data_IF_354602672943
#
_entry.id   IF_354602672943
#
_cell.length_a   1.000
_cell.length_b   1.000
_cell.length_c   1.000
_cell.angle_alpha   90.00
_cell.angle_beta   90.00
_cell.angle_gamma   90.00
#
_symmetry.space_group_name_H-M   'P 1'
#
loop_
_entity.id
_entity.type
_entity.pdbx_description
1 polymer ?
#
# COMPACT_ATOMS: atom_id res chain seq x y z
N UNK A 1 -38.09 -1.71 -30.00
CA UNK A 1 -38.49 -2.65 -28.87
C UNK A 1 -36.95 -3.07 -28.08
N UNK A 2 -36.35 -2.44 -27.43
CA UNK A 2 -35.35 -2.42 -26.70
C UNK A 2 -34.18 -3.69 -26.65
N UNK A 3 -33.10 -3.58 -27.23
CA UNK A 3 -32.11 -4.95 -27.47
C UNK A 3 -31.65 -4.65 -25.61
N UNK A 4 -31.51 -5.29 -25.15
CA UNK A 4 -31.13 -5.55 -23.84
C UNK A 4 -29.54 -5.73 -24.26
N UNK A 5 -28.95 -5.00 -23.83
CA UNK A 5 -26.88 -5.50 -23.87
C UNK A 5 -26.90 -5.30 -22.65
N UNK A 6 -26.88 -6.90 -22.21
CA UNK A 6 -26.27 -7.15 -20.72
C UNK A 6 -25.30 -6.65 -20.62
N UNK A 7 -25.05 -5.55 -19.73
CA UNK A 7 -23.64 -4.64 -19.15
C UNK A 7 -23.15 -5.79 -18.72
N UNK A 8 -21.94 -6.38 -19.38
CA UNK A 8 -21.28 -7.81 -18.44
C UNK A 8 -20.64 -6.53 -17.57
N UNK A 9 -20.68 -6.58 -16.29
CA UNK A 9 -19.97 -6.18 -15.51
C UNK A 9 -18.98 -6.76 -15.15
N UNK A 10 -17.62 -6.05 -15.80
CA UNK A 10 -16.19 -6.41 -15.28
C UNK A 10 -15.96 -6.99 -14.00
N UNK A 11 -15.80 -8.31 -13.43
CA UNK A 11 -15.85 -8.69 -11.92
C UNK A 11 -14.25 -8.10 -11.73
N UNK A 12 -14.04 -6.39 -11.73
CA UNK A 12 -12.91 -6.22 -10.86
C UNK A 12 -12.19 -6.45 -10.23
N UNK A 13 -11.48 -6.94 -10.05
CA UNK A 13 -10.22 -7.93 -9.25
C UNK A 13 -10.39 -6.77 -7.92
N UNK A 14 -11.39 -7.36 -6.64
CA UNK A 14 -11.02 -6.77 -5.56
C UNK A 14 -9.67 -7.65 -5.27
N UNK A 15 -9.12 -6.29 -5.47
CA UNK A 15 -7.48 -6.09 -4.52
C UNK A 15 -8.15 -5.56 -3.45
N UNK A 16 -7.29 -6.89 -2.68
CA UNK A 16 -7.43 -7.18 -1.32
C UNK A 16 -7.16 -5.76 -0.58
N UNK A 17 -6.96 -4.72 -0.26
CA UNK A 17 -6.64 -3.59 0.94
C UNK A 17 -5.51 -3.79 1.65
N UNK A 18 -5.90 -5.10 2.24
CA UNK A 18 -4.67 -5.67 2.96
C UNK A 18 -3.45 -5.88 2.03
N UNK A 19 -3.53 -6.52 1.29
CA UNK A 19 -2.28 -6.71 -0.06
C UNK A 19 -1.33 -5.46 -0.51
N UNK A 20 -2.40 -4.45 -0.45
CA UNK A 20 -2.22 -2.81 -0.82
C UNK A 20 -1.41 -2.12 0.14
N UNK A 21 -1.61 -2.13 1.33
CA UNK A 21 -0.60 -2.38 2.51
C UNK A 21 0.52 -3.24 2.40
N UNK A 22 0.55 -4.54 2.32
CA UNK A 22 2.03 -5.15 2.54
C UNK A 22 2.73 -4.78 1.31
N UNK A 23 2.37 -4.21 -0.16
CA UNK A 23 3.36 -3.75 -0.90
C UNK A 23 4.05 -2.36 -1.05
N UNK A 24 3.17 -1.55 0.08
CA UNK A 24 3.40 -0.16 0.91
C UNK A 24 4.52 -0.74 1.73
N UNK A 25 4.55 -1.49 2.52
CA UNK A 25 5.67 -2.00 4.00
C UNK A 25 6.86 -2.74 3.28
N UNK A 26 6.47 -3.49 2.23
CA UNK A 26 7.59 -3.49 1.43
C UNK A 26 8.29 -2.72 0.44
N UNK A 27 7.59 -1.59 -0.04
CA UNK A 27 8.44 -0.38 -0.39
C UNK A 27 9.61 0.51 0.89
N UNK A 28 8.50 0.55 2.00
CA UNK A 28 9.02 1.16 3.05
C UNK A 28 10.34 0.82 3.87
N UNK A 29 10.30 -0.44 3.22
CA UNK A 29 11.36 -1.65 4.16
C UNK A 29 13.11 -1.12 2.67
N UNK A 30 12.73 -0.37 1.51
CA UNK A 30 14.02 -0.40 1.38
C UNK A 30 14.27 1.47 1.04
N UNK A 31 13.25 2.06 2.02
CA UNK A 31 13.89 3.30 1.96
C UNK A 31 15.41 3.56 2.40
N UNK A 32 15.63 3.01 4.03
CA UNK A 32 16.87 2.68 4.71
C UNK A 32 17.97 2.46 3.49
N UNK A 33 17.52 1.92 2.98
CA UNK A 33 18.97 1.34 1.60
C UNK A 33 19.68 2.60 1.12
N UNK A 34 18.47 3.67 0.50
CA UNK A 34 18.69 4.40 -0.30
C UNK A 34 20.12 5.47 0.47
N UNK A 35 19.95 5.47 1.78
CA UNK A 35 21.20 6.10 2.71
C UNK A 35 22.47 5.93 2.66
N UNK A 36 21.43 3.96 3.09
CA UNK A 36 23.28 3.27 3.14
C UNK A 36 24.18 2.99 2.26
N UNK A 37 23.30 2.96 0.65
CA UNK A 37 23.97 2.75 -0.61
C UNK A 37 24.86 4.21 -1.33
N UNK A 38 24.28 5.48 -0.85
CA UNK A 38 24.54 7.21 -0.72
C UNK A 38 26.19 6.77 0.24
N UNK A 39 25.91 6.52 1.04
CA UNK A 39 27.33 6.78 2.54
C UNK A 39 27.98 5.31 1.52
N UNK A 40 27.59 4.69 0.90
CA UNK A 40 28.80 3.62 0.44
C UNK A 40 29.12 4.55 -0.33
N UNK A 41 29.04 5.31 -1.45
CA UNK A 41 29.40 5.71 -2.55
C UNK A 41 30.07 6.78 -2.06
N UNK A 42 30.13 7.49 -0.99
CA UNK A 42 31.30 8.09 -0.22
C UNK A 42 32.19 7.97 0.22
N UNK A 43 32.03 6.35 0.60
CA UNK A 43 33.37 5.78 1.28
C UNK A 43 34.25 5.08 -0.03
N UNK A 44 33.27 4.49 -0.96
CA UNK A 44 34.11 3.90 -1.83
C UNK A 44 35.28 5.43 -2.47
N UNK A 45 34.66 6.32 -2.79
CA UNK A 45 35.51 7.35 -3.06
C UNK A 45 36.41 7.76 -2.17
N UNK A 46 36.07 8.44 -1.07
CA UNK A 46 37.16 8.79 -0.02
C UNK A 46 37.71 8.13 0.78
N UNK A 47 37.45 7.09 1.48
CA UNK A 47 38.38 6.23 1.54
C UNK A 47 39.22 4.48 1.26
N UNK A 48 38.37 4.20 -0.28
CA UNK A 48 38.86 3.06 -0.99
C UNK A 48 39.06 3.95 -2.11
N UNK A 49 39.22 5.03 -2.43
CA UNK A 49 39.46 5.55 -3.79
C UNK A 49 39.27 4.61 -5.36
N UNK A 50 37.97 3.62 -4.94
CA UNK A 50 38.01 2.61 -5.96
C UNK A 50 36.88 3.18 -6.66
N UNK A 51 36.90 3.91 -7.92
CA UNK A 51 35.65 3.79 -8.63
C UNK A 51 34.65 2.77 -9.14
N UNK A 52 35.21 2.10 -8.94
CA UNK A 52 34.05 0.30 -9.38
C UNK A 52 33.40 0.03 -8.34
N UNK A 53 33.41 0.30 -6.78
CA UNK A 53 32.79 0.18 -6.12
C UNK A 53 32.13 1.38 -5.84
N UNK A 54 32.41 2.34 -6.20
CA UNK A 54 31.55 3.31 -6.33
C UNK A 54 30.56 3.29 -7.03
N UNK A 55 30.93 2.89 -8.31
CA UNK A 55 29.88 2.68 -9.79
C UNK A 55 28.62 1.40 -9.26
N UNK A 56 29.03 0.36 -8.81
CA UNK A 56 28.55 -0.39 -8.16
C UNK A 56 27.07 -0.18 -7.01
N UNK A 57 28.04 1.30 -6.04
CA UNK A 57 26.98 1.74 -5.13
C UNK A 57 26.18 2.65 -5.67
N UNK A 58 26.60 3.72 -6.43
CA UNK A 58 25.85 4.28 -7.06
C UNK A 58 24.84 3.82 -8.45
N UNK A 59 24.94 2.55 -9.47
CA UNK A 59 23.83 1.59 -9.48
C UNK A 59 22.99 1.38 -8.68
N UNK A 60 23.24 0.93 -7.03
CA UNK A 60 21.97 0.07 -6.14
C UNK A 60 21.56 1.49 -5.89
N UNK A 61 22.10 2.74 -5.60
CA UNK A 61 21.21 3.76 -4.85
C UNK A 61 20.02 4.33 -5.69
N UNK A 62 20.89 4.39 -7.22
CA UNK A 62 19.54 5.04 -8.44
C UNK A 62 18.77 3.84 -8.44
N UNK A 63 18.86 2.65 -8.85
CA UNK A 63 17.67 1.78 -8.60
C UNK A 63 16.76 1.29 -7.84
N UNK A 64 17.40 1.71 -6.39
CA UNK A 64 16.53 1.65 -5.07
C UNK A 64 15.34 2.86 -5.34
N UNK A 65 15.98 4.30 -5.54
CA UNK A 65 15.49 5.32 -5.41
C UNK A 65 14.34 5.27 -6.79
N UNK A 66 14.52 4.67 -8.10
CA UNK A 66 13.43 4.06 -8.98
C UNK A 66 12.78 3.69 -8.50
N UNK A 67 12.74 2.49 -8.08
CA UNK A 67 12.09 1.63 -6.92
C UNK A 67 10.96 1.73 -6.01
N UNK A 68 11.47 2.82 -5.25
CA UNK A 68 11.15 3.28 -4.21
C UNK A 68 10.08 4.43 -4.87
N UNK A 69 10.22 5.58 -5.89
CA UNK A 69 9.76 6.70 -6.34
C UNK A 69 8.58 5.95 -7.40
N UNK A 70 8.87 5.16 -8.05
CA UNK A 70 8.02 4.66 -8.95
C UNK A 70 6.79 3.56 -8.15
N UNK A 71 7.31 2.88 -7.47
CA UNK A 71 6.32 1.79 -6.33
C UNK A 71 5.46 2.87 -5.61
N UNK A 72 5.97 3.94 -5.15
CA UNK A 72 4.53 5.13 -4.48
C UNK A 72 3.94 5.66 -5.15
N UNK A 73 3.98 5.85 -6.40
CA UNK A 73 3.78 6.94 -7.62
C UNK A 73 2.42 6.01 -7.85
N UNK A 74 2.37 4.71 -8.07
CA UNK A 74 2.09 3.48 -8.49
C UNK A 74 0.74 3.33 -7.72
N UNK A 75 1.07 3.50 -6.00
CA UNK A 75 -0.11 3.39 -5.29
C UNK A 75 -0.76 4.68 -5.43
N UNK A 76 0.00 5.60 -5.46
CA UNK A 76 -1.27 6.64 -5.39
C UNK A 76 -2.01 6.50 -6.73
N UNK A 77 -1.54 6.16 -7.85
CA UNK A 77 -2.83 6.09 -9.33
C UNK A 77 -3.50 5.26 -8.89
N UNK A 78 -2.95 3.80 -8.20
CA UNK A 78 -4.15 2.60 -7.39
C UNK A 78 -5.30 2.87 -6.58
N UNK A 79 -5.00 4.33 -6.22
CA UNK A 79 -6.20 4.98 -4.69
C UNK A 79 -6.85 5.86 -5.25
N UNK A 80 -6.62 6.41 -6.49
CA UNK A 80 -7.07 7.12 -7.37
C UNK A 80 -8.49 6.59 -8.37
N UNK A 81 -7.56 5.40 -8.63
CA UNK A 81 -8.73 4.40 -9.78
C UNK A 81 -9.13 3.89 -8.72
N UNK A 82 -9.47 3.70 -7.75
CA UNK A 82 -10.09 2.70 -6.30
C UNK A 82 -10.98 3.75 -5.94
N UNK A 83 -11.26 5.04 -6.39
CA UNK A 83 -12.00 6.31 -6.07
C UNK A 83 -12.12 5.81 -4.51
N UNK A 84 -11.12 6.00 -3.50
CA UNK A 84 -11.06 6.24 -2.61
C UNK A 84 -11.34 7.54 -1.72
N UNK A 85 -12.39 7.64 -1.11
CA UNK A 85 -12.82 8.89 -0.68
C UNK A 85 -11.56 9.74 0.38
N UNK A 86 -11.10 10.92 0.09
CA UNK A 86 -10.07 12.12 0.35
C UNK A 86 -10.21 12.13 2.07
N UNK A 87 -12.02 12.00 2.45
CA UNK A 87 -12.30 12.33 3.51
C UNK A 87 -13.02 11.54 4.32
N UNK A 88 -12.32 11.24 5.87
CA UNK A 88 -13.41 9.87 5.65
C UNK A 88 -14.55 9.77 6.51
N UNK A 89 -15.34 9.52 6.00
CA UNK A 89 -16.99 9.34 6.35
C UNK A 89 -16.96 9.57 8.02
N UNK A 90 -17.85 10.39 8.23
CA UNK A 90 -18.06 10.25 9.42
C UNK A 90 -18.71 9.02 10.28
N UNK A 91 -18.41 8.24 10.85
CA UNK A 91 -19.44 7.42 11.60
C UNK A 91 -20.92 7.33 11.71
N UNK A 92 -21.95 6.72 12.23
CA UNK A 92 -23.24 7.05 12.27
C UNK A 92 -23.02 6.90 13.72
N UNK A 93 -24.15 8.06 14.77
CA UNK A 93 -24.35 8.15 16.58
C UNK A 93 -24.70 6.60 16.80
N UNK A 94 -25.70 6.26 16.12
CA UNK A 94 -26.63 5.22 16.42
C UNK A 94 -26.64 3.87 15.71
N UNK A 95 -26.03 2.92 16.17
CA UNK A 95 -25.94 1.38 15.56
C UNK A 95 -26.83 0.62 16.81
N UNK A 96 -27.28 0.11 15.43
CA UNK A 96 -28.16 -1.48 15.66
C UNK A 96 -27.99 -1.87 14.57
N UNK A 97 -26.73 -3.14 15.13
CA UNK A 97 -26.15 -4.30 14.55
C UNK A 97 -26.75 -5.16 14.52
N UNK A 98 -27.02 -6.49 13.73
CA UNK A 98 -27.16 -7.59 13.95
C UNK A 98 -25.95 -8.33 14.75
N UNK A 99 -24.98 -7.71 14.76
CA UNK A 99 -23.83 -8.89 15.51
C UNK A 99 -24.33 -8.61 16.89
N UNK A 100 -24.37 -7.49 17.05
CA UNK A 100 -24.56 -6.10 18.53
C UNK A 100 -25.86 -7.28 19.02
N UNK A 101 -26.63 -7.45 17.95
CA UNK A 101 -28.17 -7.66 19.03
C UNK A 101 -28.13 -8.74 19.22
N UNK A 102 -27.16 -10.10 18.33
CA UNK A 102 -27.02 -11.43 18.57
C UNK A 102 -26.34 -11.69 19.89
N UNK A 103 -25.34 -10.99 20.50
CA UNK A 103 -24.43 -10.78 21.49
C UNK A 103 -25.34 -10.37 22.57
N UNK A 104 -26.02 -9.48 22.44
CA UNK A 104 -27.22 -9.06 23.22
C UNK A 104 -28.05 -9.96 24.13
N UNK A 105 -28.71 -10.52 22.66
CA UNK A 105 -29.64 -11.91 23.38
C UNK A 105 -29.04 -12.87 23.35
N UNK A 106 -27.79 -13.52 22.93
CA UNK A 106 -27.54 -14.68 23.45
C UNK A 106 -26.74 -14.45 25.10
N UNK A 107 -26.56 -13.43 25.81
CA UNK A 107 -26.51 -12.87 26.63
C UNK A 107 -27.74 -12.75 27.36
N UNK A 108 -28.79 -12.27 27.44
CA UNK A 108 -30.02 -12.21 28.08
C UNK A 108 -30.38 -13.48 28.10
N UNK A 109 -30.45 -14.53 26.51
CA UNK A 109 -31.03 -15.82 26.78
C UNK A 109 -30.10 -16.74 28.40
N UNK A 110 -28.95 -16.11 28.43
CA UNK A 110 -27.90 -16.91 29.05
C UNK A 110 -28.38 -16.42 30.80
N UNK A 111 -28.78 -15.32 31.06
CA UNK A 111 -29.44 -15.22 32.22
C UNK A 111 -30.67 -15.06 32.92
N UNK A 112 -31.47 -15.81 31.96
CA UNK A 112 -32.93 -16.24 32.21
C UNK A 112 -33.00 -18.06 32.54
#
# INVERSE_FOLDING_TARGET
MSSMEEDQFSEDSLIDESQKIDQILEIESKIPDILSYASNCIDAIETKESIEEFNKSAKSFYQTLEYVSTGLRKQVLDLEKAEVPLVSLQPRKHYVTEPLTGMVFDEANRLL
#
